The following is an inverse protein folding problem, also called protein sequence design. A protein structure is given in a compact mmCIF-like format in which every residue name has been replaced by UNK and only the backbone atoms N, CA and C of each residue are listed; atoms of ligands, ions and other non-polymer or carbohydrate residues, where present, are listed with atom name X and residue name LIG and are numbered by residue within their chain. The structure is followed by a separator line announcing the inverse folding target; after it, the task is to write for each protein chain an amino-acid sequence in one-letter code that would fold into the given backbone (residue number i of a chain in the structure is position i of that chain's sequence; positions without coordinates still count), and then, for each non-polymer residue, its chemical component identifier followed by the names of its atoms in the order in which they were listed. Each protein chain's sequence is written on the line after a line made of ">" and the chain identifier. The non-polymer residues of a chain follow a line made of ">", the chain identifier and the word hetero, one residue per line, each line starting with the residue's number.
data_IF_777659513860
#
_entry.id   IF_777659513860
#
_cell.length_a   1.000
_cell.length_b   1.000
_cell.length_c   1.000
_cell.angle_alpha   90.00
_cell.angle_beta   90.00
_cell.angle_gamma   90.00
#
_symmetry.space_group_name_H-M   'P 1'
#
loop_
_entity.id
_entity.type
_entity.pdbx_description
1 polymer ?
#
# COMPACT_ATOMS: atom_id res chain seq x y z
N UNK A 1 -9.78 12.52 -2.60
CA UNK A 1 -10.32 11.15 -2.12
C UNK A 1 -9.69 10.66 -3.35
N UNK A 2 -8.83 9.59 -2.86
CA UNK A 2 -7.96 8.51 -3.64
C UNK A 2 -8.92 7.09 -3.55
N UNK A 3 -9.25 6.31 -4.62
CA UNK A 3 -9.57 5.07 -4.79
C UNK A 3 -10.88 5.41 -4.09
N UNK A 4 -11.31 4.01 -4.06
CA UNK A 4 -13.21 3.79 -4.09
C UNK A 4 -13.59 2.88 -2.74
N UNK A 5 -12.60 1.55 -3.14
CA UNK A 5 -12.77 0.41 -3.02
C UNK A 5 -13.92 -0.41 -3.20
N UNK A 6 -14.27 -1.60 -2.98
CA UNK A 6 -15.26 -2.38 -2.95
C UNK A 6 -16.40 -2.69 -2.73
N UNK A 7 -16.87 -1.70 -1.78
CA UNK A 7 -17.41 -1.76 -0.97
C UNK A 7 -18.75 -0.38 -0.62
N UNK A 8 -19.38 0.09 -1.69
CA UNK A 8 -20.78 1.13 -2.08
C UNK A 8 -20.84 1.37 -0.47
N UNK A 9 -21.46 0.57 0.29
CA UNK A 9 -22.27 0.98 1.78
C UNK A 9 -21.11 1.39 2.35
N UNK A 10 -20.21 0.69 2.70
CA UNK A 10 -19.47 1.09 3.66
C UNK A 10 -18.66 2.61 3.06
N UNK A 11 -17.98 3.06 2.28
CA UNK A 11 -17.57 3.99 1.74
C UNK A 11 -18.32 5.27 2.10
N UNK A 12 -19.62 5.22 1.35
CA UNK A 12 -21.05 6.21 1.28
C UNK A 12 -21.52 6.09 2.67
N UNK A 13 -21.29 5.52 3.86
CA UNK A 13 -22.16 5.54 4.92
C UNK A 13 -20.57 6.23 5.94
N UNK A 14 -19.41 5.42 5.45
CA UNK A 14 -18.62 6.49 6.08
C UNK A 14 -18.09 7.71 5.76
N UNK A 15 -18.38 8.05 4.67
CA UNK A 15 -18.16 9.31 4.03
C UNK A 15 -19.39 10.41 4.62
N UNK A 16 -20.50 10.26 4.42
CA UNK A 16 -22.16 10.50 5.49
C UNK A 16 -21.11 10.54 7.03
N UNK A 17 -21.40 9.97 7.39
CA UNK A 17 -20.68 9.79 9.17
C UNK A 17 -19.73 10.61 9.63
N UNK A 18 -19.03 11.02 8.93
CA UNK A 18 -17.55 11.97 8.62
C UNK A 18 -18.23 13.32 8.34
N UNK A 19 -19.65 13.49 8.06
CA UNK A 19 -20.37 14.80 7.35
C UNK A 19 -19.74 15.27 6.26
N UNK A 20 -18.80 14.81 5.24
CA UNK A 20 -18.17 15.06 4.16
C UNK A 20 -19.88 15.29 3.48
N UNK A 21 -19.77 16.67 2.79
CA UNK A 21 -20.65 17.32 2.40
C UNK A 21 -20.18 17.44 0.44
N UNK A 22 -19.03 17.51 0.41
CA UNK A 22 -17.92 17.93 -0.65
C UNK A 22 -16.85 17.22 -1.21
N UNK A 23 -16.57 16.87 -2.17
CA UNK A 23 -14.99 16.44 -2.87
C UNK A 23 -14.85 17.02 -3.85
N UNK A 24 -13.24 17.70 -3.43
CA UNK A 24 -13.29 18.65 -4.87
C UNK A 24 -12.33 17.76 -5.72
N UNK A 25 -11.99 16.80 -5.47
CA UNK A 25 -10.79 15.94 -6.26
C UNK A 25 -11.26 14.46 -5.75
N UNK A 26 -11.35 14.07 -6.79
CA UNK A 26 -11.24 11.91 -6.97
C UNK A 26 -9.99 11.57 -7.52
N UNK A 27 -9.26 10.84 -7.04
CA UNK A 27 -8.43 9.87 -7.95
C UNK A 27 -8.60 8.38 -7.74
N UNK A 28 -8.59 8.25 -8.87
CA UNK A 28 -8.00 6.42 -9.27
C UNK A 28 -6.78 6.20 -9.65
N UNK A 29 -6.19 5.25 -8.80
CA UNK A 29 -5.26 4.79 -9.02
C UNK A 29 -5.02 4.10 -9.98
N UNK A 30 -5.55 3.12 -10.22
CA UNK A 30 -5.55 2.51 -11.56
C UNK A 30 -7.46 1.83 -11.36
N UNK A 31 -7.74 0.97 -12.82
CA UNK A 31 -8.60 0.48 -13.39
C UNK A 31 -9.61 -0.82 -12.62
N UNK A 32 -8.79 -1.66 -11.53
CA UNK A 32 -9.18 -2.70 -10.81
C UNK A 32 -10.26 -2.84 -9.73
N UNK A 33 -10.66 -3.53 -9.56
CA UNK A 33 -12.30 -3.00 -9.38
C UNK A 33 -12.99 -2.74 -7.69
N UNK A 34 -11.56 -3.03 -7.13
CA UNK A 34 -11.29 -3.46 -5.17
C UNK A 34 -10.74 -1.54 -5.37
N UNK A 35 -10.27 -0.93 -6.42
CA UNK A 35 -10.00 0.34 -5.98
C UNK A 35 -11.21 1.06 -6.75
N UNK A 36 -11.70 1.10 -8.28
CA UNK A 36 -12.62 1.67 -8.54
C UNK A 36 -14.27 1.39 -8.35
N UNK A 37 -14.89 0.22 -7.58
CA UNK A 37 -16.14 0.21 -7.78
C UNK A 37 -17.29 0.57 -7.48
N UNK A 38 -17.02 1.89 -6.18
CA UNK A 38 -17.88 3.04 -5.53
C UNK A 38 -17.99 3.99 -6.74
N UNK A 39 -16.66 4.42 -7.63
CA UNK A 39 -16.77 5.60 -8.01
C UNK A 39 -17.94 6.19 -8.66
N UNK A 40 -18.40 5.30 -9.59
CA UNK A 40 -19.89 5.94 -10.37
C UNK A 40 -21.15 6.65 -9.20
N UNK A 41 -21.14 6.16 -8.00
CA UNK A 41 -21.46 6.27 -6.78
C UNK A 41 -21.19 7.74 -5.87
N UNK A 42 -20.00 7.31 -5.93
CA UNK A 42 -19.73 8.47 -5.34
C UNK A 42 -19.42 10.03 -6.12
N UNK A 43 -19.33 9.68 -7.51
CA UNK A 43 -19.05 10.67 -8.41
C UNK A 43 -20.58 11.34 -8.65
N UNK A 44 -21.70 10.51 -8.59
CA UNK A 44 -23.04 11.09 -8.46
C UNK A 44 -23.77 11.57 -7.41
N UNK A 45 -23.05 11.09 -6.48
CA UNK A 45 -23.61 11.58 -4.98
C UNK A 45 -22.99 13.68 -4.41
N UNK A 46 -21.40 13.17 -4.66
CA UNK A 46 -20.61 14.15 -4.32
C UNK A 46 -20.68 15.20 -5.67
N UNK A 47 -20.36 14.54 -6.97
CA UNK A 47 -20.38 15.53 -8.04
C UNK A 47 -18.90 16.31 -8.04
N UNK A 48 -17.91 15.38 -7.84
CA UNK A 48 -16.60 16.25 -7.61
C UNK A 48 -16.01 17.14 -8.61
N UNK A 49 -15.40 18.18 -8.54
CA UNK A 49 -14.92 19.17 -9.67
C UNK A 49 -14.03 18.69 -10.73
N UNK A 50 -13.02 17.64 -10.04
CA UNK A 50 -12.04 17.14 -10.55
C UNK A 50 -12.18 16.08 -10.91
N UNK A 51 -11.53 14.71 -11.70
CA UNK A 51 -11.38 13.64 -11.78
C UNK A 51 -9.57 13.30 -12.16
N UNK A 52 -8.61 12.66 -11.60
CA UNK A 52 -7.94 11.52 -12.17
C UNK A 52 -7.59 10.47 -12.54
N UNK A 53 -7.04 9.66 -13.39
CA UNK A 53 -6.86 8.51 -13.21
C UNK A 53 -5.47 7.97 -14.42
N UNK A 54 -5.21 6.97 -14.54
CA UNK A 54 -3.85 6.91 -15.03
C UNK A 54 -3.99 7.23 -16.80
N UNK A 55 -5.22 7.30 -17.10
CA UNK A 55 -5.43 7.06 -18.86
C UNK A 55 -5.34 5.65 -19.49
N UNK A 56 -5.57 5.12 -18.78
CA UNK A 56 -5.46 3.77 -18.87
C UNK A 56 -7.21 3.11 -19.69
N UNK A 57 -6.98 2.95 -20.86
CA UNK A 57 -8.85 2.57 -20.87
C UNK A 57 -8.72 1.08 -20.74
N UNK A 58 -9.79 0.78 -20.13
CA UNK A 58 -10.33 -0.55 -19.83
C UNK A 58 -11.76 -0.64 -20.48
N UNK A 59 -12.06 -2.48 -19.97
CA UNK A 59 -13.22 -2.99 -20.79
C UNK A 59 -13.99 -3.62 -20.00
N UNK A 60 -13.79 -3.58 -18.41
CA UNK A 60 -14.83 -3.96 -17.75
C UNK A 60 -16.02 -2.83 -17.41
N UNK A 61 -16.83 -3.27 -17.05
CA UNK A 61 -18.21 -2.64 -16.68
C UNK A 61 -18.06 -2.24 -15.49
N UNK A 62 -17.27 -2.03 -14.85
CA UNK A 62 -16.64 -1.10 -13.20
C UNK A 62 -15.84 0.15 -13.78
N UNK A 63 -15.20 0.14 -15.15
CA UNK A 63 -14.53 1.31 -15.49
C UNK A 63 -15.72 1.59 -16.27
N UNK A 64 -16.35 1.29 -17.45
CA UNK A 64 -17.26 1.65 -18.25
C UNK A 64 -18.55 2.61 -17.13
N UNK A 65 -18.90 2.33 -16.31
CA UNK A 65 -19.60 3.02 -15.06
C UNK A 65 -18.91 4.24 -14.85
N UNK A 66 -17.89 3.98 -14.29
CA UNK A 66 -17.11 4.85 -13.99
C UNK A 66 -16.91 6.40 -14.62
N UNK A 67 -16.48 5.87 -15.98
CA UNK A 67 -16.37 7.24 -17.48
C UNK A 67 -17.35 7.71 -17.46
N UNK A 68 -18.68 6.86 -17.58
CA UNK A 68 -20.11 6.89 -18.03
C UNK A 68 -20.77 8.59 -16.97
N UNK A 69 -20.03 8.18 -15.38
CA UNK A 69 -20.50 9.08 -14.88
C UNK A 69 -19.72 10.05 -15.04
N UNK A 70 -18.60 10.17 -14.96
CA UNK A 70 -17.53 11.82 -15.33
C UNK A 70 -18.43 12.66 -16.62
N UNK A 71 -18.63 11.97 -17.47
CA UNK A 71 -19.51 12.48 -18.97
C UNK A 71 -20.33 13.24 -18.23
N UNK A 72 -21.34 11.86 -17.58
CA UNK A 72 -23.17 12.52 -17.15
C UNK A 72 -22.84 13.86 -16.27
N UNK A 73 -21.78 13.72 -15.65
CA UNK A 73 -21.61 14.33 -14.74
C UNK A 73 -20.82 16.29 -14.82
N UNK A 74 -20.39 15.71 -15.89
CA UNK A 74 -19.38 17.01 -16.27
C UNK A 74 -18.32 17.46 -15.70
N UNK A 75 -17.97 16.01 -15.00
CA UNK A 75 -16.58 16.26 -14.44
C UNK A 75 -15.22 16.67 -15.15
N UNK A 76 -14.66 17.72 -14.72
CA UNK A 76 -13.32 17.80 -15.09
C UNK A 76 -12.04 16.72 -15.09
N UNK A 77 -11.55 15.74 -16.59
CA UNK A 77 -11.27 14.89 -16.42
C UNK A 77 -9.50 15.16 -16.78
N UNK A 78 -8.72 14.46 -16.16
CA UNK A 78 -7.49 14.78 -16.13
C UNK A 78 -6.52 13.51 -16.05
N UNK A 79 -5.90 13.34 -17.59
CA UNK A 79 -4.77 12.08 -17.17
C UNK A 79 -3.86 12.40 -15.64
N UNK A 80 -3.41 10.96 -15.71
CA UNK A 80 -2.29 11.02 -14.44
C UNK A 80 -0.91 11.75 -14.76
N UNK A 81 -0.37 12.54 -15.42
CA UNK A 81 0.51 13.07 -15.88
C UNK A 81 1.40 13.48 -14.67
N UNK A 82 2.27 13.88 -14.23
CA UNK A 82 2.92 14.74 -13.72
C UNK A 82 2.91 15.94 -13.39
N UNK A 83 2.66 16.64 -11.93
CA UNK A 83 1.67 17.58 -11.99
C UNK A 83 2.23 17.64 -10.43
N UNK A 84 2.36 18.87 -9.70
CA UNK A 84 1.64 19.12 -8.35
C UNK A 84 0.66 20.01 -8.69
N UNK A 85 -0.31 19.78 -7.53
CA UNK A 85 -2.05 20.87 -7.20
C UNK A 85 -1.74 21.08 -6.15
N UNK A 86 -2.02 22.47 -5.81
CA UNK A 86 -1.62 22.91 -4.62
C UNK A 86 -3.61 23.43 -4.36
N UNK A 87 -3.52 23.01 -3.16
CA UNK A 87 -4.46 23.02 -2.51
C UNK A 87 -5.01 24.18 -1.01
N UNK A 88 -4.28 25.11 -1.04
CA UNK A 88 -3.83 25.52 0.42
C UNK A 88 -2.47 25.10 0.85
N UNK A 89 -2.67 25.15 2.09
CA UNK A 89 -1.82 24.83 2.85
C UNK A 89 -1.38 23.09 2.50
N UNK A 90 -2.42 22.63 1.92
CA UNK A 90 -2.21 20.94 1.38
C UNK A 90 -2.23 21.06 -0.03
N UNK A 91 -0.70 20.18 -0.57
CA UNK A 91 -0.31 19.84 -1.69
C UNK A 91 -0.13 18.54 -1.92
N UNK A 92 -0.51 18.11 -3.30
CA UNK A 92 -0.58 17.28 -4.29
C UNK A 92 0.03 16.91 -4.98
N UNK A 93 1.34 15.79 -5.12
CA UNK A 93 2.43 15.35 -6.30
C UNK A 93 2.37 14.31 -6.94
N UNK A 94 1.48 14.39 -8.17
CA UNK A 94 0.98 13.21 -9.25
C UNK A 94 2.71 12.94 -9.41
N UNK A 95 2.57 11.28 -9.18
CA UNK A 95 3.97 10.93 -10.11
C UNK A 95 3.09 10.00 -10.53
N UNK A 96 3.21 10.11 -12.31
CA UNK A 96 2.43 9.16 -13.17
C UNK A 96 2.63 7.96 -13.34
N UNK A 97 1.92 7.09 -13.97
CA UNK A 97 2.13 5.80 -14.59
C UNK A 97 3.69 5.68 -15.21
N UNK A 98 4.32 4.43 -16.04
CA UNK A 98 5.11 4.25 -16.35
C UNK A 98 5.12 4.64 -17.51
N UNK A 99 6.36 5.32 -18.11
CA UNK A 99 6.70 6.28 -19.62
C UNK A 99 7.86 5.33 -19.74
N UNK A 100 7.55 4.04 -21.38
CA UNK A 100 6.58 3.38 -21.34
C UNK A 100 5.66 2.51 -20.08
N UNK A 101 4.70 1.66 -20.91
CA UNK A 101 3.69 1.25 -20.04
C UNK A 101 4.33 0.49 -19.66
N UNK A 102 4.21 -0.01 -18.40
CA UNK A 102 4.97 -1.68 -18.01
C UNK A 102 3.88 -2.87 -18.36
N UNK A 103 4.07 -3.62 -19.47
CA UNK A 103 3.37 -4.74 -20.13
C UNK A 103 3.53 -6.15 -18.81
N UNK A 104 2.34 -6.68 -19.13
CA UNK A 104 2.15 -7.69 -18.28
C UNK A 104 1.61 -7.88 -17.03
N UNK A 105 1.73 -6.37 -16.29
CA UNK A 105 0.90 -5.83 -15.23
C UNK A 105 0.45 -4.84 -15.15
N UNK A 106 -0.37 -4.68 -16.52
CA UNK A 106 -0.51 -3.02 -17.14
C UNK A 106 -1.33 -2.09 -16.50
N UNK A 107 -2.24 -2.61 -15.04
CA UNK A 107 -3.05 -1.95 -14.63
C UNK A 107 -2.26 -1.34 -13.06
N UNK A 108 -1.50 -3.00 -12.26
CA UNK A 108 -1.05 -2.09 -11.24
C UNK A 108 0.01 -1.44 -11.54
N UNK A 109 1.46 -1.61 -11.94
CA UNK A 109 2.43 -1.10 -12.21
C UNK A 109 2.50 0.55 -13.08
N UNK A 110 1.13 0.70 -13.91
CA UNK A 110 1.18 1.81 -14.39
C UNK A 110 0.16 2.26 -12.74
N UNK A 111 -0.65 2.19 -12.06
CA UNK A 111 -0.77 3.03 -10.84
C UNK A 111 -0.32 4.56 -11.16
N UNK A 112 -1.15 5.19 -11.14
CA UNK A 112 -1.32 6.69 -10.44
C UNK A 112 -0.85 7.23 -8.48
N UNK A 113 0.82 7.23 -8.62
CA UNK A 113 0.95 7.50 -7.54
C UNK A 113 0.80 8.74 -6.77
N UNK A 114 0.47 9.03 -5.71
CA UNK A 114 0.04 10.54 -5.27
C UNK A 114 0.66 10.89 -4.13
N UNK A 115 2.24 11.19 -3.55
CA UNK A 115 2.25 12.10 -2.47
C UNK A 115 1.55 13.15 -2.46
N UNK A 116 1.06 13.19 -0.70
CA UNK A 116 0.68 14.16 -0.48
C UNK A 116 1.61 14.97 0.77
N UNK A 117 1.36 16.71 0.72
CA UNK A 117 1.77 16.73 1.60
C UNK A 117 1.30 18.09 2.32
N UNK A 118 1.64 18.40 3.75
CA UNK A 118 0.69 19.29 4.62
C UNK A 118 1.47 19.79 5.58
N UNK A 119 2.04 21.07 5.09
CA UNK A 119 3.17 21.71 6.21
C UNK A 119 4.43 20.62 6.05
N UNK A 120 4.74 19.89 7.73
CA UNK A 120 5.43 19.23 8.03
C UNK A 120 5.06 17.86 8.06
N UNK A 121 3.87 17.42 7.62
CA UNK A 121 3.11 15.67 7.74
C UNK A 121 2.99 15.62 6.00
N UNK A 122 3.57 14.46 5.75
CA UNK A 122 3.61 13.50 4.77
C UNK A 122 2.83 12.29 4.19
N UNK A 123 2.35 12.13 3.11
CA UNK A 123 1.83 10.46 3.11
C UNK A 123 2.12 10.09 1.09
N UNK A 124 2.13 9.06 1.32
CA UNK A 124 2.77 8.59 -0.17
C UNK A 124 1.45 7.39 -0.35
N UNK A 125 0.24 7.67 -1.51
CA UNK A 125 -0.36 6.83 -1.85
C UNK A 125 0.32 6.33 -3.21
N UNK A 126 0.66 4.37 -2.73
CA UNK A 126 1.22 4.08 -4.29
C UNK A 126 0.34 3.12 -4.86
N UNK A 127 -0.86 2.66 -4.80
CA UNK A 127 -1.82 2.04 -5.68
C UNK A 127 -1.21 0.76 -5.27
N UNK A 128 -1.47 -0.12 -6.88
CA UNK A 128 -0.86 -1.17 -6.61
C UNK A 128 0.57 -1.26 -7.52
N UNK A 129 1.30 -0.39 -7.77
CA UNK A 129 2.63 -0.27 -8.27
C UNK A 129 3.70 -1.69 -7.17
N UNK A 130 3.72 -2.39 -8.55
CA UNK A 130 4.75 -3.73 -7.84
C UNK A 130 6.45 -2.70 -8.59
N UNK A 131 7.44 -4.41 -8.00
CA UNK A 131 9.19 -4.19 -7.79
C UNK A 131 9.63 -3.21 -9.09
N UNK A 132 8.85 -3.19 -10.14
CA UNK A 132 9.10 -2.88 -11.37
C UNK A 132 8.95 -1.52 -11.48
N UNK A 133 7.70 -1.05 -11.24
CA UNK A 133 7.31 0.65 -11.16
C UNK A 133 8.05 1.17 -9.64
N UNK A 134 8.41 0.14 -8.90
CA UNK A 134 9.01 0.90 -7.51
C UNK A 134 10.76 1.62 -8.21
N UNK A 135 10.87 0.93 -9.14
CA UNK A 135 12.23 0.33 -8.98
C UNK A 135 12.67 2.01 -10.50
N UNK A 136 11.98 2.40 -10.66
CA UNK A 136 11.33 3.30 -12.10
C UNK A 136 11.13 4.61 -10.91
N UNK A 137 10.62 4.45 -9.81
CA UNK A 137 10.64 5.57 -9.08
C UNK A 137 11.35 6.32 -8.44
N UNK A 138 12.36 5.18 -8.06
CA UNK A 138 13.65 5.01 -7.23
C UNK A 138 14.38 6.23 -8.15
N UNK A 139 14.60 5.93 -9.43
CA UNK A 139 15.48 6.60 -10.38
C UNK A 139 14.61 8.09 -10.87
N UNK A 140 13.63 7.96 -11.22
CA UNK A 140 12.94 8.94 -11.66
C UNK A 140 12.34 10.17 -10.96
N UNK A 141 12.21 10.24 -9.30
CA UNK A 141 11.31 10.62 -8.75
C UNK A 141 11.62 10.32 -7.17
N UNK A 142 13.38 10.00 -7.21
CA UNK A 142 13.32 9.51 -5.51
C UNK A 142 13.22 10.58 -4.46
N UNK A 143 13.25 12.02 -4.93
CA UNK A 143 13.02 13.37 -3.63
C UNK A 143 11.64 13.34 -3.32
N UNK A 144 10.80 12.88 -4.35
CA UNK A 144 9.40 12.48 -3.67
C UNK A 144 8.78 11.43 -3.22
N UNK A 145 10.00 10.30 -2.79
CA UNK A 145 9.38 9.35 -1.96
C UNK A 145 9.23 9.45 -0.76
N UNK A 146 10.17 9.86 -0.02
CA UNK A 146 10.37 10.10 1.60
C UNK A 146 9.25 10.94 1.83
N UNK A 147 8.54 10.10 2.70
CA UNK A 147 7.12 10.69 3.68
C UNK A 147 7.34 9.76 5.23
N UNK A 148 6.23 10.68 5.90
CA UNK A 148 5.96 9.93 6.89
C UNK A 148 5.08 8.83 6.90
N UNK A 149 4.24 8.50 6.28
CA UNK A 149 3.50 7.93 6.40
C UNK A 149 2.93 7.10 4.50
N UNK A 150 3.00 5.72 4.71
CA UNK A 150 2.73 4.66 3.86
C UNK A 150 1.92 4.26 3.63
N UNK A 151 0.45 4.52 2.34
CA UNK A 151 0.14 3.15 2.08
C UNK A 151 0.71 2.01 1.55
N UNK A 152 1.00 1.04 2.22
CA UNK A 152 1.58 -0.12 1.46
C UNK A 152 0.86 -0.50 -0.24
N UNK A 153 2.08 -0.55 -0.80
CA UNK A 153 1.37 -1.00 -2.21
C UNK A 153 0.84 -2.45 -2.07
N UNK A 154 -0.58 -2.06 -3.18
CA UNK A 154 -0.73 -3.52 -3.33
C UNK A 154 -1.01 -4.70 -2.33
N UNK A 155 -1.76 -4.07 -1.35
CA UNK A 155 -2.35 -4.62 0.02
C UNK A 155 -1.15 -5.32 0.65
N UNK A 156 0.01 -5.27 0.40
CA UNK A 156 1.02 -5.95 1.14
C UNK A 156 1.65 -7.05 0.28
N UNK A 157 1.36 -7.69 -1.46
CA UNK A 157 1.70 -8.23 -1.94
C UNK A 157 3.14 -8.65 -2.03
N UNK A 158 3.89 -9.60 -2.34
CA UNK A 158 4.77 -10.22 -2.33
C UNK A 158 5.65 -9.49 -3.89
N UNK A 159 4.97 -9.24 -4.75
CA UNK A 159 5.18 -8.51 -6.16
C UNK A 159 5.39 -6.86 -5.93
N UNK A 160 5.66 -6.70 -4.29
CA UNK A 160 5.48 -5.17 -4.26
C UNK A 160 6.45 -5.11 -3.13
N UNK A 161 6.76 -3.62 -2.47
CA UNK A 161 7.70 -3.38 -1.22
C UNK A 161 9.12 -4.06 -1.32
N UNK A 162 9.89 -3.81 -2.62
CA UNK A 162 10.90 -3.70 -2.54
C UNK A 162 11.60 -2.96 -1.48
N UNK A 163 13.10 -3.84 -0.97
CA UNK A 163 13.47 -3.25 0.14
C UNK A 163 13.85 -1.66 -0.14
N UNK A 164 14.47 -1.49 -1.42
CA UNK A 164 15.29 -0.85 -1.81
C UNK A 164 13.78 0.47 -1.99
N UNK A 165 12.82 0.23 -2.66
CA UNK A 165 11.59 1.28 -2.07
C UNK A 165 11.09 1.12 -0.46
N UNK A 166 11.00 0.54 -0.08
CA UNK A 166 10.41 0.61 1.18
C UNK A 166 11.65 1.66 2.17
N UNK A 167 12.99 1.32 2.16
CA UNK A 167 13.95 2.07 2.79
C UNK A 167 14.11 3.13 1.89
N UNK A 168 14.00 3.79 0.66
CA UNK A 168 13.85 5.32 0.49
C UNK A 168 12.60 5.79 0.44
N UNK A 169 11.63 5.53 0.62
CA UNK A 169 10.65 6.16 1.39
C UNK A 169 10.82 6.25 2.29
N UNK A 170 11.42 5.63 3.36
CA UNK A 170 11.41 5.81 4.96
C UNK A 170 10.33 6.22 6.02
N UNK A 171 9.01 5.80 5.83
CA UNK A 171 8.33 5.90 6.78
C UNK A 171 8.17 5.81 7.93
N UNK A 172 7.63 6.17 8.58
CA UNK A 172 7.50 6.06 10.15
C UNK A 172 6.48 4.90 10.82
N UNK A 173 5.09 5.00 9.72
CA UNK A 173 4.25 4.17 9.38
C UNK A 173 4.00 3.67 8.21
N UNK A 174 3.12 2.25 8.47
CA UNK A 174 2.40 1.69 6.94
C UNK A 174 1.36 1.17 7.93
N UNK A 175 0.33 1.83 6.46
CA UNK A 175 -1.06 1.33 6.66
C UNK A 175 -1.08 0.27 5.63
N UNK A 176 -1.76 -0.81 5.59
CA UNK A 176 -1.82 -2.01 4.56
C UNK A 176 -3.19 -1.84 4.65
N UNK A 177 -3.74 -1.73 3.78
CA UNK A 177 -5.29 -1.68 3.47
C UNK A 177 -5.54 -3.37 2.95
N UNK A 178 -6.11 -4.68 3.56
CA UNK A 178 -6.39 -5.84 3.19
C UNK A 178 -7.76 -6.21 3.95
N UNK A 179 -8.43 -7.21 3.10
CA UNK A 179 -9.80 -7.85 3.81
C UNK A 179 -8.94 -8.80 4.73
N UNK A 180 -10.05 -9.11 5.98
CA UNK A 180 -9.75 -10.50 6.58
C UNK A 180 -10.05 -11.73 5.84
N UNK A 181 -9.17 -12.42 5.89
CA UNK A 181 -9.52 -13.67 5.03
C UNK A 181 -9.25 -13.52 3.42
N UNK A 182 -8.91 -12.78 2.98
CA UNK A 182 -8.40 -12.03 1.87
C UNK A 182 -7.53 -13.47 1.06
N UNK A 183 -8.26 -13.96 0.14
CA UNK A 183 -8.08 -15.49 -0.90
C UNK A 183 -6.64 -15.45 -1.59
N UNK A 184 -6.35 -14.07 -1.69
CA UNK A 184 -4.52 -13.56 -1.63
C UNK A 184 -3.41 -13.67 -1.41
N UNK A 185 -3.85 -14.14 -0.24
CA UNK A 185 -3.02 -13.97 1.32
C UNK A 185 -2.41 -12.80 1.58
N UNK A 186 -2.43 -12.23 1.30
CA UNK A 186 -2.35 -10.64 1.31
C UNK A 186 -2.53 -10.10 2.71
N UNK A 187 -1.74 -9.24 4.09
CA UNK A 187 -0.54 -9.21 3.42
C UNK A 187 0.22 -10.26 3.26
N UNK A 188 1.74 -10.44 2.85
CA UNK A 188 2.78 -11.45 2.43
C UNK A 188 3.17 -11.38 3.58
N UNK A 189 3.63 -11.94 4.28
CA UNK A 189 4.70 -12.31 5.74
C UNK A 189 6.31 -11.73 5.00
N UNK A 190 6.42 -11.91 3.81
CA UNK A 190 8.15 -11.01 3.88
C UNK A 190 8.22 -9.41 3.46
N UNK A 191 6.84 -9.11 3.40
CA UNK A 191 6.39 -8.03 3.91
C UNK A 191 5.97 -7.41 4.73
N UNK A 192 5.42 -8.03 5.07
CA UNK A 192 5.26 -7.36 6.54
C UNK A 192 6.44 -7.73 7.73
N UNK A 193 7.74 -8.69 7.21
CA UNK A 193 8.90 -9.05 8.19
C UNK A 193 9.72 -7.67 7.73
N UNK A 194 9.70 -6.99 6.64
CA UNK A 194 10.56 -6.44 6.11
C UNK A 194 10.54 -4.77 6.65
N UNK A 195 8.89 -4.42 6.97
CA UNK A 195 8.30 -3.65 7.73
C UNK A 195 8.76 -3.34 8.95
N UNK A 196 9.15 -4.64 9.75
CA UNK A 196 9.29 -4.61 10.98
C UNK A 196 10.85 -4.41 11.43
N UNK A 197 11.15 -5.35 10.05
CA UNK A 197 13.12 -4.83 10.29
C UNK A 197 13.64 -3.77 10.17
N UNK A 198 12.95 -3.20 9.49
CA UNK A 198 13.27 -1.39 9.49
C UNK A 198 12.44 -0.75 10.62
N UNK A 199 11.87 -1.10 11.66
CA UNK A 199 11.21 -0.32 12.36
C UNK A 199 10.22 0.19 12.23
N UNK A 200 9.51 0.06 11.05
CA UNK A 200 8.39 0.48 10.68
C UNK A 200 7.09 -0.18 11.52
N UNK A 201 6.38 0.91 11.80
CA UNK A 201 5.16 0.76 12.63
C UNK A 201 4.11 0.46 11.85
N UNK A 202 3.18 -0.63 11.87
CA UNK A 202 2.24 -1.59 11.34
C UNK A 202 1.36 -1.50 11.32
N UNK A 203 0.15 -1.00 10.79
CA UNK A 203 -1.60 -0.68 11.10
C UNK A 203 -1.75 -1.74 9.53
N UNK A 204 -2.75 -2.38 9.59
CA UNK A 204 -3.76 -3.56 9.19
C UNK A 204 -5.18 -3.11 9.24
N UNK A 205 -5.75 -2.89 8.16
CA UNK A 205 -7.32 -2.96 7.80
C UNK A 205 -8.04 -4.05 8.57
N UNK A 206 -7.29 -5.07 7.99
CA UNK A 206 -8.22 -6.47 8.19
C UNK A 206 -7.72 -6.80 9.81
N UNK A 207 -6.80 -6.19 10.40
CA UNK A 207 -6.72 -6.25 12.49
C UNK A 207 -7.33 -5.26 13.04
N UNK A 208 -7.18 -4.03 12.54
CA UNK A 208 -7.26 -2.35 13.14
C UNK A 208 -9.17 -1.97 12.48
N UNK A 209 -9.57 -2.67 11.84
CA UNK A 209 -10.96 -2.11 10.96
C UNK A 209 -10.18 -0.90 10.12
N UNK A 210 -10.93 0.00 10.42
CA UNK A 210 -11.01 1.68 10.18
C UNK A 210 -9.75 2.36 10.54
N UNK A 211 -8.25 2.42 9.86
CA UNK A 211 -7.39 3.41 10.59
C UNK A 211 -7.31 5.24 10.38
N UNK A 212 -7.96 5.73 10.86
CA UNK A 212 -8.02 7.22 11.16
C UNK A 212 -6.65 8.07 11.40
N UNK A 213 -6.23 8.46 10.46
CA UNK A 213 -5.27 9.85 11.21
C UNK A 213 -5.29 11.07 11.28
N UNK A 214 -5.52 11.62 11.89
CA UNK A 214 -5.91 12.89 12.06
C UNK A 214 -4.65 14.00 12.06
N UNK A 215 -4.29 14.76 11.42
CA UNK A 215 -3.54 15.63 11.64
C UNK A 215 -3.39 17.37 11.39
N UNK A 216 -2.90 17.91 11.90
CA UNK A 216 -2.93 19.67 12.06
C UNK A 216 -1.83 20.13 10.89
N UNK A 217 -0.86 19.21 10.20
CA UNK A 217 0.42 19.50 9.11
C UNK A 217 1.20 19.21 9.86
N UNK A 218 1.35 19.62 10.85
CA UNK A 218 2.53 19.21 12.32
C UNK A 218 2.56 18.13 12.99
N UNK A 219 1.76 17.70 13.68
CA UNK A 219 1.19 16.94 15.01
C UNK A 219 0.43 15.74 14.05
N UNK A 220 0.74 14.26 13.86
CA UNK A 220 -1.04 13.32 13.65
C UNK A 220 -1.12 12.24 15.25
N UNK A 221 -2.60 12.22 14.88
CA UNK A 221 -2.77 11.24 15.66
C UNK A 221 -3.55 9.93 15.35
N UNK A 222 -2.99 8.62 15.79
CA UNK A 222 -4.03 7.65 14.67
C UNK A 222 -4.86 6.77 15.66
N UNK A 223 -6.34 6.30 15.24
CA UNK A 223 -7.22 5.57 15.71
C UNK A 223 -7.77 4.68 15.03
N UNK A 224 -7.70 3.29 15.32
CA UNK A 224 -8.39 2.19 15.33
C UNK A 224 -9.56 1.76 15.61
N UNK A 225 -10.07 1.48 14.94
CA UNK A 225 -11.90 0.94 15.07
C UNK A 225 -11.71 -0.12 15.75
N UNK A 226 -10.84 -1.09 15.37
CA UNK A 226 -10.87 -2.28 16.38
C UNK A 226 -9.72 -2.64 17.09
N UNK A 227 -9.54 -2.39 18.31
CA UNK A 227 -8.09 -2.18 19.18
C UNK A 227 -7.21 -4.19 18.67
N UNK A 228 -6.06 -3.59 17.85
CA UNK A 228 -5.15 -4.95 18.02
C UNK A 228 -5.26 -5.33 19.30
N UNK A 229 -5.20 -6.78 19.50
CA UNK A 229 -4.33 -7.71 20.36
C UNK A 229 -3.18 -7.13 19.72
N UNK A 230 -2.37 -6.58 20.41
CA UNK A 230 -0.57 -5.97 20.62
C UNK A 230 0.01 -7.47 20.22
N UNK A 231 0.25 -7.74 19.11
CA UNK A 231 1.56 -8.76 19.69
C UNK A 231 2.84 -7.47 20.30
N UNK A 232 3.19 -8.64 21.69
CA UNK A 232 4.10 -7.97 22.38
C UNK A 232 5.35 -6.98 21.38
N UNK A 233 5.47 -6.01 21.96
CA UNK A 233 6.25 -5.24 21.15
C UNK A 233 8.10 -6.59 21.14
N UNK A 234 8.60 -6.62 20.06
CA UNK A 234 9.18 -7.33 20.17
C UNK A 234 10.41 -7.33 21.22
N UNK A 235 10.76 -7.88 22.47
CA UNK A 235 11.34 -7.95 23.48
C UNK A 235 12.43 -7.56 22.81
N UNK A 236 13.01 -6.42 23.29
CA UNK A 236 14.54 -6.38 23.36
C UNK A 236 15.34 -7.15 24.03
N UNK A 237 15.13 -8.64 23.62
CA UNK A 237 16.33 -9.19 24.26
C UNK A 237 17.85 -8.26 24.66
N UNK A 238 18.44 -7.85 25.00
CA UNK A 238 19.63 -7.58 25.66
C UNK A 238 20.02 -8.23 25.55
N UNK A 239 21.23 -8.70 24.69
CA UNK A 239 22.10 -9.41 24.12
C UNK A 239 23.00 -10.50 25.71
N UNK A 240 22.26 -11.15 26.02
CA UNK A 240 23.17 -12.01 26.67
C UNK A 240 23.84 -13.38 25.55
N UNK A 241 24.83 -13.17 26.06
CA UNK A 241 26.27 -13.30 25.19
C UNK A 241 25.95 -14.77 25.09
N UNK A 242 25.38 -15.47 23.97
CA UNK A 242 25.43 -16.64 24.13
C UNK A 242 26.85 -17.54 23.76
N UNK A 243 26.90 -17.94 24.38
CA UNK A 243 28.40 -19.44 23.99
C UNK A 243 27.75 -19.96 22.64
N UNK A 244 28.61 -19.66 21.82
CA UNK A 244 28.27 -20.42 20.53
C UNK A 244 28.82 -21.96 20.79
N UNK A 245 27.38 -22.50 20.77
CA UNK A 245 26.69 -23.97 20.91
C UNK A 245 27.69 -24.73 19.43
N UNK A 246 29.02 -25.29 19.28
CA UNK A 246 29.35 -25.76 17.77
C UNK A 246 28.23 -26.98 17.79
N UNK A 247 27.28 -27.01 16.56
CA UNK A 247 26.70 -27.88 16.10
C UNK A 247 27.86 -28.79 15.29
N UNK A 248 27.88 -29.85 15.67
CA UNK A 248 28.14 -31.20 14.79
C UNK A 248 27.16 -32.13 13.91
N UNK A 249 27.66 -31.80 12.83
CA UNK A 249 27.20 -33.17 11.98
C UNK A 249 27.47 -34.04 11.63
N UNK A 250 26.85 -34.97 11.19
CA UNK A 250 27.14 -36.06 10.27
C UNK A 250 26.21 -36.64 9.56
N UNK A 251 26.67 -36.79 8.02
CA UNK A 251 26.77 -36.93 7.05
C UNK A 251 27.34 -37.89 6.19
N UNK A 252 26.27 -38.69 5.04
CA UNK A 252 26.67 -39.97 4.16
C UNK A 252 27.75 -38.96 3.31
N UNK A 253 28.58 -40.36 2.36
CA UNK A 253 29.20 -39.84 1.19
C UNK A 253 28.48 -40.04 -0.11
N UNK A 254 27.28 -40.95 0.08
CA UNK A 254 26.11 -41.49 -0.91
C UNK A 254 25.11 -40.31 -1.44
N UNK A 255 24.95 -39.40 0.03
CA UNK A 255 23.93 -38.59 0.03
C UNK A 255 24.03 -36.92 0.48
N UNK A 256 23.07 -35.54 0.02
CA UNK A 256 23.40 -34.47 -0.15
C UNK A 256 23.01 -34.18 1.15
N UNK A 257 22.43 -35.51 2.17
CA UNK A 257 21.40 -34.92 3.72
C UNK A 257 22.30 -34.73 4.74
N UNK A 258 21.99 -34.01 5.36
CA UNK A 258 22.81 -33.64 6.83
C UNK A 258 22.44 -33.76 8.19
N UNK A 259 22.47 -34.28 8.75
CA UNK A 259 22.36 -34.93 10.01
C UNK A 259 22.82 -34.46 11.46
N UNK A 260 22.28 -33.65 12.16
CA UNK A 260 22.47 -33.65 13.61
C UNK A 260 23.30 -34.83 14.31
N UNK A 261 23.84 -35.18 15.01
CA UNK A 261 24.58 -35.83 15.54
C UNK A 261 23.79 -36.68 16.55
N UNK A 262 22.71 -35.93 17.30
CA UNK A 262 21.85 -36.53 18.19
C UNK A 262 20.50 -37.03 17.54
N UNK A 263 20.51 -36.96 16.36
CA UNK A 263 19.51 -37.55 15.42
C UNK A 263 19.43 -38.88 15.79
N UNK A 264 18.87 -40.00 16.11
CA UNK A 264 18.49 -41.20 15.89
C UNK A 264 18.48 -41.97 14.39
N UNK A 265 18.74 -41.25 13.53
CA UNK A 265 19.12 -42.15 12.48
C UNK A 265 20.64 -42.25 11.97
N UNK A 266 21.53 -40.90 12.98
CA UNK A 266 22.95 -41.41 13.01
C UNK A 266 23.37 -42.25 12.52
N UNK A 267 22.95 -43.22 13.42
CA UNK A 267 23.51 -44.91 13.93
C UNK A 267 23.45 -45.53 12.60
N UNK A 268 22.58 -45.55 11.81
CA UNK A 268 22.49 -45.97 10.73
C UNK A 268 22.88 -45.45 9.34
N UNK A 269 23.54 -44.12 8.78
CA UNK A 269 24.17 -44.00 8.05
C UNK A 269 25.90 -44.63 7.93
N UNK A 270 25.38 -45.67 6.70
CA UNK A 270 27.05 -46.15 6.43
C UNK A 270 28.05 -45.09 5.75
#
# INVERSE_FOLDING_TARGET
>A
MIDSGSDESLILNYLQNLGISHIDMLIASHAHADHISSMDKIIAKYKPKAFIDPGIPHTTATYQRMITAIDKYNINYYEGISRKINLGSLSLTILPPAIPLIKGSELNNNSVVVRLDYKDFSCLFTGDIEKEREGQLLTESRSNLNVDILKVAHHGSSSSSSHLFIKSVGPKIAVICCGQGNKYGHPHQETISLLQSLGIEIYRTDLNGTILIKTDGIDYQIFTEKESIRAPPAVKTEAKTTETQEYKYAASKKSEVFHYISCSYVASIK
#
